data_IF_636392448563
#
_entry.id   IF_636392448563
#
_cell.length_a   1.000
_cell.length_b   1.000
_cell.length_c   1.000
_cell.angle_alpha   90.00
_cell.angle_beta   90.00
_cell.angle_gamma   90.00
#
_symmetry.space_group_name_H-M   'P 1'
#
loop_
_entity.id
_entity.type
_entity.pdbx_description
1 polymer ?
#
# COMPACT_ATOMS: atom_id res chain seq x y z
N UNK A 1 -18.84 11.00 3.79
CA UNK A 1 -18.62 10.11 4.84
C UNK A 1 -17.04 9.66 4.18
N UNK A 2 -15.59 9.64 4.46
CA UNK A 2 -14.44 9.10 3.72
C UNK A 2 -14.59 7.55 4.25
N UNK A 3 -14.72 6.22 3.05
CA UNK A 3 -14.43 5.14 3.81
C UNK A 3 -12.42 5.13 3.74
N UNK A 4 -12.22 4.34 5.11
CA UNK A 4 -10.89 4.16 5.27
C UNK A 4 -11.02 2.42 4.84
N UNK A 5 -9.76 2.22 4.88
CA UNK A 5 -9.76 1.28 4.46
C UNK A 5 -8.28 0.82 4.86
N UNK A 6 -8.06 -1.00 5.39
CA UNK A 6 -6.67 -1.39 5.91
C UNK A 6 -6.51 -2.78 5.96
N UNK A 7 -5.04 -3.13 5.03
CA UNK A 7 -4.69 -4.55 5.38
C UNK A 7 -4.39 -5.08 6.44
N UNK A 8 -4.97 -6.04 7.36
CA UNK A 8 -4.61 -6.44 8.68
C UNK A 8 -3.55 -7.45 8.35
N UNK A 9 -2.84 -7.60 9.43
CA UNK A 9 -1.24 -8.27 9.20
C UNK A 9 -1.14 -9.00 10.86
N UNK A 10 -0.33 -10.53 10.89
CA UNK A 10 0.32 -11.12 11.74
C UNK A 10 1.59 -11.57 11.37
N UNK A 11 2.60 -10.77 11.85
CA UNK A 11 3.35 -10.72 10.80
C UNK A 11 3.80 -10.73 9.87
N UNK A 12 4.39 -11.40 8.78
CA UNK A 12 4.65 -11.76 7.51
C UNK A 12 3.17 -11.96 7.14
N UNK A 13 2.33 -12.93 7.93
CA UNK A 13 0.91 -12.84 7.19
C UNK A 13 -0.31 -11.83 7.28
N UNK A 14 -0.75 -12.06 6.18
CA UNK A 14 -1.69 -10.82 5.59
C UNK A 14 -3.37 -11.80 6.56
N UNK A 15 -3.81 -11.03 7.11
CA UNK A 15 -4.89 -12.09 8.09
C UNK A 15 -6.31 -11.96 7.72
N UNK A 16 -6.66 -10.72 7.22
CA UNK A 16 -7.70 -9.75 6.71
C UNK A 16 -7.52 -8.97 6.35
N UNK A 17 -8.55 -7.53 6.15
CA UNK A 17 -8.88 -6.72 5.82
C UNK A 17 -10.27 -5.86 6.48
N UNK A 18 -9.62 -4.60 6.71
CA UNK A 18 -10.36 -3.52 7.32
C UNK A 18 -11.05 -2.64 7.07
N UNK A 19 -12.04 -2.21 6.79
CA UNK A 19 -13.06 -1.03 6.32
C UNK A 19 -13.75 -0.21 7.81
N UNK A 20 -13.39 1.12 7.59
CA UNK A 20 -13.97 2.03 8.42
C UNK A 20 -14.91 2.85 7.41
N UNK A 21 -16.24 2.95 8.08
CA UNK A 21 -17.35 3.88 7.40
C UNK A 21 -18.12 4.79 8.17
N UNK A 22 -17.57 5.91 8.62
CA UNK A 22 -17.92 6.50 9.75
C UNK A 22 -17.34 5.60 11.13
N UNK A 23 -18.49 5.49 12.11
CA UNK A 23 -17.73 4.77 13.48
C UNK A 23 -18.39 3.18 12.83
N UNK A 24 -19.01 3.03 12.11
CA UNK A 24 -18.75 1.17 11.76
C UNK A 24 -17.42 0.83 11.38
N UNK A 25 -17.15 -0.43 11.68
CA UNK A 25 -15.89 -1.18 10.94
C UNK A 25 -16.83 -2.58 10.76
N UNK A 26 -16.00 -2.92 9.53
CA UNK A 26 -16.33 -3.79 8.80
C UNK A 26 -15.11 -4.57 8.25
N UNK A 27 -15.23 -6.25 8.92
CA UNK A 27 -13.97 -6.58 8.68
C UNK A 27 -14.39 -8.07 7.32
N UNK A 28 -12.88 -8.33 7.02
CA UNK A 28 -13.12 -9.42 6.10
C UNK A 28 -11.66 -10.09 5.59
N UNK A 29 -11.66 -11.45 5.86
CA UNK A 29 -10.87 -12.59 5.56
C UNK A 29 -10.04 -12.38 3.97
N UNK A 30 -11.06 -12.23 2.65
CA UNK A 30 -10.73 -11.67 1.57
C UNK A 30 -11.03 -10.74 0.83
N UNK A 31 -11.56 -9.97 1.31
CA UNK A 31 -11.90 -8.44 0.88
C UNK A 31 -12.78 -8.37 -0.31
N UNK A 32 -14.08 -9.99 -0.14
CA UNK A 32 -14.83 -9.46 -0.65
C UNK A 32 -16.25 -9.78 -0.09
N UNK A 33 -16.58 -10.69 1.19
CA UNK A 33 -17.18 -10.73 2.02
C UNK A 33 -16.87 -10.04 3.58
N UNK A 34 -18.23 -9.32 3.92
CA UNK A 34 -17.76 -8.18 4.73
C UNK A 34 -18.33 -8.25 5.91
N UNK A 35 -18.14 -8.40 7.44
CA UNK A 35 -19.30 -8.41 8.50
C UNK A 35 -18.78 -7.60 9.59
N UNK A 36 -19.19 -7.96 10.60
CA UNK A 36 -19.21 -6.70 11.93
C UNK A 36 -17.75 -7.76 12.45
N UNK A 37 -17.82 -9.05 12.51
CA UNK A 37 -16.45 -9.45 13.18
C UNK A 37 -14.94 -9.35 13.27
N UNK A 38 -14.44 -8.92 14.28
CA UNK A 38 -12.94 -8.20 14.27
C UNK A 38 -12.03 -9.41 14.39
N UNK A 39 -11.06 -9.02 13.72
CA UNK A 39 -9.86 -10.32 13.30
C UNK A 39 -9.19 -9.89 14.18
N UNK A 40 -8.25 -10.62 15.07
CA UNK A 40 -6.90 -10.37 15.86
C UNK A 40 -5.93 -9.97 14.37
N UNK A 41 -5.29 -9.70 14.78
CA UNK A 41 -4.12 -8.66 13.99
C UNK A 41 -3.17 -7.86 14.61
N UNK A 42 -1.95 -7.34 14.49
CA UNK A 42 -0.50 -7.08 15.75
C UNK A 42 -0.44 -5.50 14.39
N UNK A 43 -0.54 -5.47 13.06
CA UNK A 43 -0.49 -4.75 12.31
C UNK A 43 -1.34 -4.33 11.28
N UNK A 44 -1.72 -2.80 11.08
CA UNK A 44 -2.63 -2.12 10.00
C UNK A 44 -1.92 -1.81 8.75
N UNK A 45 -1.64 -1.74 7.36
CA UNK A 45 -1.71 -1.25 6.12
C UNK A 45 -2.37 -0.32 5.44
N UNK A 46 -2.03 0.85 6.07
CA UNK A 46 -3.30 2.18 5.37
C UNK A 46 -3.57 1.58 4.04
N UNK A 47 -4.77 1.80 3.55
CA UNK A 47 -4.83 1.95 1.45
C UNK A 47 -4.45 3.03 1.16
N UNK A 48 -3.85 2.90 0.07
CA UNK A 48 -3.62 3.78 -0.78
C UNK A 48 -4.21 4.82 -1.33
N UNK A 49 -5.22 4.59 -1.47
CA UNK A 49 -6.62 4.95 -2.70
C UNK A 49 -6.06 4.28 -4.21
N UNK A 50 -5.00 3.66 -4.03
CA UNK A 50 -4.99 3.47 -5.91
C UNK A 50 -5.43 1.37 -6.13
N UNK A 51 -5.11 1.44 -6.89
CA UNK A 51 -5.46 0.12 -7.55
C UNK A 51 -4.30 -0.31 -8.51
N UNK A 52 -3.21 -1.28 -8.50
CA UNK A 52 -2.35 -1.94 -9.87
C UNK A 52 -3.57 -2.33 -11.07
N UNK A 53 -2.63 -2.58 -11.88
CA UNK A 53 -3.93 -3.25 -13.42
C UNK A 53 -4.38 -4.45 -13.43
N UNK A 54 -4.25 -4.84 -12.16
CA UNK A 54 -5.36 -6.00 -11.69
C UNK A 54 -6.20 -5.98 -10.90
N UNK A 55 -6.54 -4.70 -10.65
CA UNK A 55 -7.52 -4.03 -9.98
C UNK A 55 -7.42 -4.62 -8.73
N UNK A 56 -6.00 -4.61 -8.19
CA UNK A 56 -5.64 -5.15 -6.82
C UNK A 56 -5.58 -3.68 -6.16
N UNK A 57 -6.30 -3.52 -4.42
CA UNK A 57 -5.78 -2.46 -3.75
C UNK A 57 -4.39 -2.64 -3.26
N UNK A 58 -3.41 -1.24 -3.39
CA UNK A 58 -2.44 -1.21 -3.27
C UNK A 58 -2.14 -0.30 -1.75
N UNK A 59 -1.76 -0.92 -0.75
CA UNK A 59 -1.64 -0.75 0.42
C UNK A 59 0.04 0.15 0.99
N UNK A 60 0.14 0.15 2.21
CA UNK A 60 1.34 0.96 2.78
C UNK A 60 1.86 -0.12 2.59
N UNK A 61 3.26 -0.27 2.27
CA UNK A 61 4.62 -1.16 1.97
C UNK A 61 4.49 -2.30 0.75
N UNK A 62 3.36 -1.72 0.12
CA UNK A 62 3.57 -2.51 -0.99
C UNK A 62 4.08 -2.37 -1.73
N UNK A 63 5.12 -3.23 -2.81
CA UNK A 63 6.08 -3.20 -3.59
C UNK A 63 5.68 -3.04 -4.76
N UNK A 64 5.95 -2.02 -5.94
CA UNK A 64 5.67 -2.28 -7.19
C UNK A 64 6.59 -1.96 -8.41
N UNK A 65 5.65 -2.48 -9.05
CA UNK A 65 6.85 -1.95 -10.81
C UNK A 65 6.55 -1.24 -11.28
N UNK A 66 6.81 0.00 -11.89
CA UNK A 66 6.24 1.32 -12.11
C UNK A 66 7.13 2.27 -13.39
N UNK A 67 6.70 2.90 -13.99
CA UNK A 67 7.34 3.93 -14.90
C UNK A 67 7.50 5.30 -13.96
N UNK A 68 8.91 6.11 -13.51
CA UNK A 68 9.09 6.84 -12.90
C UNK A 68 8.66 7.95 -13.50
N UNK A 69 9.10 8.32 -15.01
CA UNK A 69 9.10 9.60 -15.43
C UNK A 69 8.40 8.45 -16.69
N UNK A 70 7.19 9.57 -17.67
CA UNK A 70 6.65 9.03 -18.92
C UNK A 70 7.72 8.55 -20.16
N UNK A 71 8.21 7.49 -20.52
CA UNK A 71 9.11 6.90 -21.69
C UNK A 71 10.61 6.49 -21.17
N UNK A 72 10.55 6.46 -19.84
CA UNK A 72 12.14 5.73 -18.80
C UNK A 72 11.41 4.45 -19.14
N UNK A 73 12.60 3.70 -18.54
CA UNK A 73 12.80 2.07 -18.08
C UNK A 73 11.44 1.98 -16.82
N UNK A 74 11.08 0.64 -17.41
CA UNK A 74 10.50 0.61 -15.23
C UNK A 74 11.33 0.31 -14.53
N UNK A 75 11.03 1.02 -13.26
CA UNK A 75 11.58 0.84 -11.97
C UNK A 75 10.42 -0.22 -10.56
N UNK A 76 11.27 -0.79 -9.57
CA UNK A 76 10.31 -1.12 -8.84
C UNK A 76 10.38 0.15 -7.45
N UNK A 77 9.55 0.46 -6.76
CA UNK A 77 9.49 1.11 -5.68
C UNK A 77 8.01 0.41 -4.54
N UNK A 78 8.48 1.55 -3.03
CA UNK A 78 7.56 0.87 -1.90
C UNK A 78 6.62 1.64 -2.03
N UNK A 79 5.17 1.43 -1.50
CA UNK A 79 4.72 2.18 -1.45
C UNK A 79 4.36 2.78 0.32
N UNK A 80 4.97 4.52 0.52
CA UNK A 80 5.28 4.82 1.85
C UNK A 80 4.61 6.01 2.38
N UNK A 81 3.80 6.31 3.24
CA UNK A 81 3.62 7.36 3.73
C UNK A 81 4.62 8.47 4.56
N UNK A 82 5.10 9.41 4.16
CA UNK A 82 6.11 10.17 4.25
C UNK A 82 5.52 11.54 4.84
N UNK A 83 4.93 12.06 5.75
CA UNK A 83 4.34 13.66 6.38
C UNK A 83 2.98 13.60 5.69
N UNK A 84 2.21 12.19 5.85
CA UNK A 84 0.84 12.35 6.21
C UNK A 84 0.79 12.39 4.35
N UNK A 85 1.64 12.58 3.15
CA UNK A 85 1.58 12.23 1.99
C UNK A 85 2.23 11.04 1.15
N UNK A 86 1.73 10.11 0.38
CA UNK A 86 1.89 8.77 0.03
C UNK A 86 2.46 9.39 -1.40
N UNK A 87 4.08 8.40 -0.95
CA UNK A 87 5.09 8.56 -2.14
C UNK A 87 5.63 7.10 -2.53
N UNK A 88 5.91 6.76 -3.47
CA UNK A 88 6.66 5.60 -4.24
C UNK A 88 8.20 5.87 -4.51
N UNK A 89 8.34 5.42 -3.16
CA UNK A 89 9.95 5.09 -2.94
C UNK A 89 10.84 3.86 -3.90
N UNK A 90 11.37 4.61 -4.90
CA UNK A 90 12.49 3.76 -5.86
C UNK A 90 13.69 2.70 -5.21
N UNK A 91 13.53 1.63 -5.45
CA UNK A 91 14.18 0.84 -4.82
C UNK A 91 15.65 0.88 -5.46
N UNK A 92 16.14 1.79 -6.75
CA UNK A 92 17.27 1.75 -7.37
C UNK A 92 17.62 2.93 -6.98
N UNK A 93 17.21 4.41 -7.11
CA UNK A 93 17.36 5.65 -7.08
C UNK A 93 17.02 5.66 -5.70
N UNK A 94 16.24 5.81 -4.71
CA UNK A 94 16.14 5.92 -3.71
C UNK A 94 15.68 7.16 -3.53
N UNK A 95 14.92 7.72 -4.64
CA UNK A 95 13.90 8.80 -5.12
C UNK A 95 12.69 8.46 -4.72
N UNK A 96 11.71 9.26 -3.79
CA UNK A 96 10.42 9.52 -4.04
C UNK A 96 9.56 10.44 -4.69
N UNK A 97 8.56 8.88 -4.93
CA UNK A 97 7.67 10.23 -5.80
C UNK A 97 5.88 10.22 -5.26
N UNK A 98 5.92 11.50 -5.64
CA UNK A 98 4.51 11.65 -4.87
C UNK A 98 3.34 10.98 -5.37
N UNK A 99 2.42 10.35 -5.24
CA UNK A 99 1.36 9.52 -5.85
C UNK A 99 -0.06 10.48 -6.10
N UNK A 100 0.27 11.53 -5.33
CA UNK A 100 -1.05 12.48 -5.92
C UNK A 100 -0.27 13.85 -5.39
N UNK A 101 -0.64 14.78 -7.15
CA UNK A 101 -0.31 16.47 -6.91
C UNK A 101 -1.49 17.28 -7.29
N UNK A 102 -1.61 18.48 -6.70
CA UNK A 102 -3.23 19.09 -6.85
C UNK A 102 -4.06 18.89 -6.55
N UNK A 103 -4.03 17.78 -5.87
CA UNK A 103 -5.61 16.77 -5.39
C UNK A 103 -5.51 15.71 -6.94
N UNK A 104 -4.61 15.22 -7.74
CA UNK A 104 -4.73 14.76 -9.19
C UNK A 104 -3.90 13.36 -8.57
N UNK A 105 -4.41 12.37 -9.33
CA UNK A 105 -3.42 10.89 -8.88
C UNK A 105 -2.55 10.90 -10.12
N UNK A 106 -1.11 11.08 -10.14
CA UNK A 106 -0.04 10.33 -10.85
C UNK A 106 -0.21 9.71 -11.44
N UNK A 107 -0.25 8.56 -11.10
CA UNK A 107 -0.61 6.93 -11.36
C UNK A 107 -2.29 6.75 -11.36
N UNK A 108 -2.03 5.99 -12.81
CA UNK A 108 -3.73 5.20 -12.96
C UNK A 108 -2.94 3.74 -12.62
N UNK A 109 -3.68 2.66 -12.54
CA UNK A 109 -3.92 1.09 -12.23
C UNK A 109 -3.38 0.86 -13.39
N UNK A 110 -3.35 1.41 -14.67
CA UNK A 110 -2.52 0.58 -15.82
C UNK A 110 -1.35 0.73 -15.62
N UNK A 111 -0.37 1.74 -14.57
CA UNK A 111 0.86 2.29 -14.58
C UNK A 111 1.63 1.32 -13.32
N UNK A 112 0.76 0.61 -13.29
CA UNK A 112 1.16 -0.20 -11.43
C UNK A 112 1.05 -1.62 -11.86
N UNK A 113 1.82 -1.78 -11.18
CA UNK A 113 2.11 -3.74 -11.15
C UNK A 113 2.72 -4.38 -9.92
N UNK A 114 1.74 -4.53 -8.96
CA UNK A 114 1.68 -5.36 -7.72
C UNK A 114 3.33 -6.24 -8.03
N UNK A 115 3.59 -6.34 -7.22
CA UNK A 115 5.33 -7.26 -7.04
C UNK A 115 5.45 -8.02 -5.73
N UNK A 116 5.05 -7.39 -4.50
CA UNK A 116 5.84 -7.93 -3.58
C UNK A 116 5.15 -6.99 -2.07
N UNK A 117 5.68 -7.18 -0.87
CA UNK A 117 5.57 -6.20 0.16
C UNK A 117 6.78 -6.43 0.87
N UNK A 118 7.45 -4.74 1.49
CA UNK A 118 8.27 -4.50 2.23
C UNK A 118 8.53 -5.21 3.39
N UNK A 119 7.27 -6.17 3.98
CA UNK A 119 7.34 -6.81 5.04
C UNK A 119 8.37 -8.17 4.90
N UNK A 120 7.95 -8.54 3.75
CA UNK A 120 9.03 -9.94 3.71
C UNK A 120 10.01 -9.68 2.57
N UNK A 121 10.44 -8.09 2.90
CA UNK A 121 11.68 -7.96 2.70
C UNK A 121 12.05 -7.10 3.01
N UNK A 122 12.82 -7.26 4.67
CA UNK A 122 13.70 -7.25 5.37
C UNK A 122 14.97 -6.21 5.76
N UNK A 123 15.48 -7.10 3.99
CA UNK A 123 16.64 -6.08 3.96
C UNK A 123 16.57 -4.89 3.52
N UNK A 124 15.58 -4.79 2.63
CA UNK A 124 14.99 -3.56 2.10
C UNK A 124 14.35 -2.35 3.03
N UNK A 125 13.56 -2.82 3.93
CA UNK A 125 12.91 -2.37 5.01
C UNK A 125 14.34 -1.80 6.19
N UNK A 126 15.09 -2.40 6.13
CA UNK A 126 16.32 -2.09 7.54
C UNK A 126 17.43 -1.01 6.72
N UNK A 127 17.82 -1.55 5.04
CA UNK A 127 18.44 -0.33 4.58
C UNK A 127 18.06 1.57 3.93
N UNK A 128 16.35 1.19 4.50
CA UNK A 128 15.58 2.38 4.51
C UNK A 128 15.12 2.81 5.87
N UNK A 129 15.82 1.89 7.01
CA UNK A 129 15.36 2.24 8.32
C UNK A 129 13.98 2.80 8.32
N UNK A 130 13.33 1.66 7.78
CA UNK A 130 11.86 1.67 8.58
C UNK A 130 11.59 0.22 9.21
N UNK A 131 11.39 0.55 10.27
CA UNK A 131 11.06 -0.79 11.36
C UNK A 131 9.90 -1.01 11.41
N UNK A 132 9.21 -2.22 11.61
CA UNK A 132 7.65 -2.95 12.06
C UNK A 132 7.88 -2.24 13.65
N UNK A 133 7.28 -1.76 13.76
CA UNK A 133 6.55 -1.71 15.55
C UNK A 133 5.90 -2.88 15.86
#
# INVERSE_FOLDING_TARGET
>A
MQELRYRLRQGEHIVGYLRVVGSTHFYSKDSFWWNGEPIPHAAQDAWTGLKDRNNTHLYSGDIVEFEPIPGEDLDMGAMLLRNGIWVLKSVTTDTEYPIHALGLSLYQGKDLNWLSYLFLNTELAESWGIWED
#
